data_IF_477755310771
#
_entry.id   IF_477755310771
#
_cell.length_a   1.000
_cell.length_b   1.000
_cell.length_c   1.000
_cell.angle_alpha   90.00
_cell.angle_beta   90.00
_cell.angle_gamma   90.00
#
_symmetry.space_group_name_H-M   'P 1'
#
loop_
_entity.id
_entity.type
_entity.pdbx_description
1 polymer ?
#
# COMPACT_ATOMS: atom_id res chain seq x y z
N UNK A 1 1.37 56.37 20.79
CA UNK A 1 0.72 55.07 21.34
C UNK A 1 -0.01 54.66 20.77
N UNK A 2 0.47 53.09 20.37
CA UNK A 2 0.03 51.83 19.88
C UNK A 2 0.32 50.85 21.14
N UNK A 3 -1.24 50.97 21.19
CA UNK A 3 -2.16 50.10 22.35
C UNK A 3 -1.91 48.50 21.46
N UNK A 4 -0.66 47.65 22.14
CA UNK A 4 -0.58 46.02 22.00
C UNK A 4 -1.19 45.23 22.91
N UNK A 5 -2.48 45.70 23.02
CA UNK A 5 -2.72 44.26 23.80
C UNK A 5 -4.63 44.36 23.74
N UNK A 6 -5.29 42.95 22.36
CA UNK A 6 -5.96 42.46 22.20
C UNK A 6 -6.10 41.36 22.23
N UNK A 7 -6.85 40.45 23.22
CA UNK A 7 -7.07 39.02 22.71
C UNK A 7 -8.14 39.20 21.78
N UNK A 8 -8.19 37.69 20.96
CA UNK A 8 -8.71 37.33 20.39
C UNK A 8 -9.12 37.73 18.79
N UNK A 9 -7.90 36.72 17.84
CA UNK A 9 -8.32 37.19 16.37
C UNK A 9 -8.13 38.00 15.11
N UNK A 10 -6.80 38.88 16.07
CA UNK A 10 -6.20 39.78 15.24
C UNK A 10 -5.30 39.52 14.87
N UNK A 11 -5.15 38.78 13.39
CA UNK A 11 -3.90 39.48 12.99
C UNK A 11 -2.89 40.25 13.37
N UNK A 12 -1.92 40.67 13.54
CA UNK A 12 -1.34 42.16 13.57
C UNK A 12 -1.57 42.78 12.27
N UNK A 13 -2.47 43.98 12.50
CA UNK A 13 -2.59 44.76 11.34
C UNK A 13 -2.30 45.86 11.68
N UNK A 14 -1.38 46.44 11.52
CA UNK A 14 -0.72 47.86 11.18
C UNK A 14 -0.81 48.57 9.74
N UNK A 15 -1.27 49.44 9.65
CA UNK A 15 -2.16 50.36 8.65
C UNK A 15 -2.62 49.23 7.45
N UNK A 16 -3.67 48.72 8.31
CA UNK A 16 -4.67 48.06 7.07
C UNK A 16 -3.60 46.57 6.54
N UNK A 17 -2.21 46.43 6.56
CA UNK A 17 -1.77 44.94 5.95
C UNK A 17 -1.37 44.24 7.57
N UNK A 18 -1.29 43.42 6.83
CA UNK A 18 -1.03 41.97 8.40
C UNK A 18 0.53 41.93 7.91
N UNK A 19 1.13 42.21 9.32
CA UNK A 19 2.33 41.67 9.41
C UNK A 19 2.86 40.77 9.49
N UNK A 20 4.22 40.78 8.75
CA UNK A 20 5.20 39.31 8.41
C UNK A 20 5.42 38.96 10.46
N UNK A 21 5.69 37.60 10.46
CA UNK A 21 6.10 37.30 11.78
C UNK A 21 7.79 38.10 11.81
N UNK A 22 8.61 38.35 10.76
CA UNK A 22 9.62 39.08 10.89
C UNK A 22 9.89 40.31 11.60
N UNK A 23 8.57 41.17 10.88
CA UNK A 23 8.52 42.53 11.30
C UNK A 23 7.87 42.28 12.51
N UNK A 24 7.28 41.86 13.33
CA UNK A 24 6.82 41.42 14.79
C UNK A 24 7.82 41.09 15.36
N UNK A 25 8.43 40.62 15.12
CA UNK A 25 10.12 39.62 15.22
C UNK A 25 10.70 41.22 16.14
N UNK A 26 10.96 42.08 14.97
CA UNK A 26 11.29 43.20 15.24
C UNK A 26 10.78 44.10 15.89
N UNK A 27 9.79 44.78 15.68
CA UNK A 27 8.58 45.46 16.98
C UNK A 27 8.78 45.11 18.32
N UNK A 28 9.02 43.79 18.17
CA UNK A 28 9.22 43.24 19.74
C UNK A 28 10.84 43.67 20.59
N UNK A 29 11.57 44.10 19.56
CA UNK A 29 13.21 43.63 20.01
C UNK A 29 14.15 44.86 19.43
N UNK A 30 13.15 45.73 18.87
CA UNK A 30 14.19 46.29 17.90
C UNK A 30 13.25 47.71 18.36
N UNK A 31 14.06 48.75 18.67
CA UNK A 31 13.63 50.11 18.76
C UNK A 31 14.33 51.32 18.17
N UNK A 32 13.75 51.97 17.10
CA UNK A 32 13.82 53.22 16.86
C UNK A 32 14.05 54.30 17.63
N UNK A 33 15.05 54.80 17.39
CA UNK A 33 15.70 55.75 18.66
C UNK A 33 15.79 57.03 17.44
N UNK A 34 15.20 58.29 17.72
CA UNK A 34 15.09 59.74 17.15
C UNK A 34 16.39 59.54 16.60
N UNK A 35 17.77 59.82 16.70
CA UNK A 35 19.27 59.42 15.88
C UNK A 35 18.70 58.39 14.72
N UNK A 36 18.09 58.13 14.31
CA UNK A 36 17.53 57.04 13.28
C UNK A 36 18.54 55.69 13.80
N UNK A 37 19.10 55.47 14.60
CA UNK A 37 19.68 54.38 15.22
C UNK A 37 18.92 53.32 15.58
N UNK A 38 18.87 52.15 15.36
CA UNK A 38 18.26 50.70 15.88
C UNK A 38 18.84 50.23 17.43
N UNK A 39 17.85 50.43 18.36
CA UNK A 39 18.17 49.47 19.57
C UNK A 39 17.83 48.59 19.82
N UNK A 40 18.55 47.25 19.56
CA UNK A 40 18.28 45.90 19.78
C UNK A 40 18.17 46.13 21.39
N UNK A 41 16.86 45.15 21.75
CA UNK A 41 16.83 44.49 23.43
C UNK A 41 18.38 44.06 23.95
N UNK A 42 18.67 42.94 22.45
CA UNK A 42 19.50 42.06 22.27
C UNK A 42 20.84 41.54 21.74
N UNK A 43 22.12 41.47 21.30
CA UNK A 43 22.62 41.17 20.51
C UNK A 43 22.28 39.42 19.70
N UNK A 44 22.06 39.04 20.13
CA UNK A 44 21.42 37.41 19.82
C UNK A 44 19.65 37.96 18.90
N UNK A 45 19.25 38.77 19.25
CA UNK A 45 18.00 38.84 18.64
C UNK A 45 18.12 39.52 17.23
N UNK A 46 19.55 40.55 17.71
CA UNK A 46 20.12 41.52 16.16
C UNK A 46 20.41 40.53 15.44
N UNK A 47 21.21 39.64 15.74
CA UNK A 47 21.90 38.72 15.07
C UNK A 47 20.82 37.52 14.20
N UNK A 48 19.83 37.68 14.75
CA UNK A 48 19.08 36.58 14.13
C UNK A 48 17.87 36.97 13.23
N UNK A 49 17.45 38.43 13.41
CA UNK A 49 16.98 39.38 12.36
C UNK A 49 17.62 39.29 11.26
N UNK A 50 19.26 40.12 11.02
CA UNK A 50 20.02 39.49 10.17
C UNK A 50 19.83 38.73 9.70
N UNK A 51 20.52 37.31 10.38
CA UNK A 51 20.01 36.12 9.43
C UNK A 51 18.78 36.19 8.08
N UNK A 52 17.78 36.50 9.67
CA UNK A 52 16.28 36.25 8.33
C UNK A 52 16.48 36.81 7.22
N UNK A 53 17.21 38.13 7.33
CA UNK A 53 17.05 39.36 6.53
C UNK A 53 17.65 38.97 5.30
N UNK A 54 18.81 38.46 5.51
CA UNK A 54 19.85 37.89 4.32
C UNK A 54 19.35 36.59 3.85
N UNK A 55 18.94 35.92 4.26
CA UNK A 55 18.03 34.97 3.72
C UNK A 55 16.35 35.39 2.47
N UNK A 56 16.04 36.46 3.13
CA UNK A 56 15.46 37.16 1.79
C UNK A 56 15.76 37.52 0.81
N UNK A 57 16.84 38.59 0.99
CA UNK A 57 17.33 39.49 -0.19
C UNK A 57 17.73 39.08 -0.83
N UNK A 58 17.33 39.26 -2.26
CA UNK A 58 17.72 38.30 -3.68
C UNK A 58 19.03 38.39 -3.77
N UNK A 59 19.89 37.25 -3.83
CA UNK A 59 21.38 37.25 -4.21
C UNK A 59 21.28 37.50 -5.24
N UNK A 60 22.47 38.52 -5.96
CA UNK A 60 22.36 38.58 -7.47
C UNK A 60 23.41 37.36 -7.85
N UNK A 61 23.98 36.38 -7.28
CA UNK A 61 24.52 35.53 -8.01
C UNK A 61 24.39 34.33 -8.53
N UNK A 62 22.87 33.90 -8.57
CA UNK A 62 22.09 32.78 -9.45
C UNK A 62 21.23 33.43 -10.15
N UNK A 63 21.10 32.97 -11.26
CA UNK A 63 19.77 33.76 -12.34
C UNK A 63 19.09 32.60 -13.25
N UNK A 64 19.25 31.47 -12.31
CA UNK A 64 18.95 30.30 -12.65
C UNK A 64 18.04 29.08 -11.80
N UNK A 65 17.72 29.47 -10.78
CA UNK A 65 16.77 29.18 -9.56
C UNK A 65 16.00 30.16 -8.36
N UNK A 66 15.84 30.92 -9.24
CA UNK A 66 14.82 31.99 -8.61
C UNK A 66 13.57 31.40 -7.48
N UNK A 67 14.23 31.03 -6.72
CA UNK A 67 13.34 30.83 -5.22
C UNK A 67 13.56 32.00 -4.24
N UNK A 68 13.18 33.38 -4.20
CA UNK A 68 13.47 33.69 -3.40
C UNK A 68 13.13 33.01 -2.00
N UNK A 69 13.64 32.77 -0.73
CA UNK A 69 12.99 32.66 0.05
C UNK A 69 11.75 33.40 0.71
N UNK A 70 11.15 32.78 1.20
CA UNK A 70 9.61 33.39 1.62
C UNK A 70 10.06 34.16 2.96
N UNK A 71 9.55 35.21 3.41
CA UNK A 71 9.88 35.54 5.14
C UNK A 71 9.20 34.53 5.92
N UNK A 72 8.54 33.81 5.55
CA UNK A 72 8.16 32.94 6.57
C UNK A 72 9.13 31.83 6.89
N UNK A 73 9.64 31.25 5.48
CA UNK A 73 10.38 30.59 5.06
C UNK A 73 12.04 30.47 6.08
N UNK A 74 12.60 32.10 5.80
CA UNK A 74 13.90 32.62 6.43
C UNK A 74 13.60 32.34 7.99
N UNK A 75 12.06 33.11 8.42
CA UNK A 75 11.95 32.81 9.72
C UNK A 75 11.85 31.10 10.58
N UNK A 76 11.76 30.87 9.67
CA UNK A 76 11.53 29.11 10.88
C UNK A 76 12.90 28.41 10.26
N UNK A 77 13.46 28.71 9.25
CA UNK A 77 14.46 28.61 8.89
C UNK A 77 15.64 28.79 10.46
N UNK A 78 15.44 30.05 10.86
CA UNK A 78 16.03 30.99 11.44
C UNK A 78 15.83 30.34 13.52
N UNK A 79 14.69 30.46 13.37
CA UNK A 79 13.84 30.56 14.38
C UNK A 79 13.64 29.10 14.78
N UNK A 80 13.32 28.08 13.94
CA UNK A 80 12.91 26.64 13.89
C UNK A 80 11.21 26.86 14.09
N UNK A 81 10.83 25.57 13.61
CA UNK A 81 9.49 25.51 13.47
C UNK A 81 8.85 25.78 14.55
N UNK A 82 7.81 26.41 14.80
CA UNK A 82 6.90 26.51 16.05
C UNK A 82 6.27 24.84 16.90
N UNK A 83 6.17 25.05 17.98
CA UNK A 83 5.45 24.18 18.62
C UNK A 83 4.07 23.82 18.62
N UNK A 84 2.99 22.76 18.52
CA UNK A 84 1.65 22.73 18.62
C UNK A 84 1.14 23.29 19.82
N UNK A 85 0.02 24.80 19.44
CA UNK A 85 -0.55 25.73 20.18
C UNK A 85 0.23 26.55 20.77
N UNK A 86 1.39 26.60 20.05
CA UNK A 86 2.05 27.92 20.85
C UNK A 86 3.15 28.51 19.38
N UNK A 87 2.61 29.33 19.29
CA UNK A 87 3.62 30.51 18.36
C UNK A 87 4.74 31.36 18.48
N UNK A 88 5.74 30.84 18.31
CA UNK A 88 6.78 31.89 18.52
C UNK A 88 6.54 33.58 17.90
N UNK A 89 6.91 34.17 19.16
CA UNK A 89 6.91 36.16 19.27
C UNK A 89 5.58 36.63 19.06
N UNK A 90 4.61 35.73 19.37
CA UNK A 90 3.10 36.15 19.16
C UNK A 90 2.31 36.13 20.50
N UNK A 91 3.16 35.82 21.41
CA UNK A 91 2.61 35.78 22.88
C UNK A 91 1.57 34.69 23.17
N UNK A 92 0.52 33.98 24.33
CA UNK A 92 -0.16 33.30 24.52
C UNK A 92 -1.75 33.97 23.88
N UNK A 93 -1.60 33.25 22.92
CA UNK A 93 -2.89 33.74 22.46
C UNK A 93 -4.01 33.60 21.49
N UNK A 94 -2.27 33.70 20.53
CA UNK A 94 -1.95 33.14 18.71
C UNK A 94 -2.06 31.74 18.99
N UNK A 95 -2.95 30.92 17.92
CA UNK A 95 -2.34 29.54 17.56
C UNK A 95 -2.48 29.62 16.23
N UNK A 96 -1.93 28.64 16.15
CA UNK A 96 -0.96 28.46 14.43
C UNK A 96 -1.85 28.49 13.68
N UNK A 97 -3.84 28.30 13.56
CA UNK A 97 -4.55 28.55 12.63
C UNK A 97 -4.97 30.31 12.98
N UNK A 98 -4.23 30.82 13.78
CA UNK A 98 -4.56 32.40 13.62
C UNK A 98 -3.19 32.60 12.24
N UNK A 99 -2.16 32.71 12.88
CA UNK A 99 -1.05 33.02 11.53
C UNK A 99 -1.08 32.36 10.34
N UNK A 100 -1.51 30.81 10.24
CA UNK A 100 -1.27 30.18 8.99
C UNK A 100 -2.69 30.24 8.64
N UNK A 101 -3.51 30.87 9.34
CA UNK A 101 -4.97 30.59 8.84
C UNK A 101 -5.70 29.10 9.11
N UNK A 102 -6.74 28.46 8.88
CA UNK A 102 -7.19 27.31 8.95
C UNK A 102 -5.98 26.50 8.17
N UNK A 103 -5.05 25.90 8.30
CA UNK A 103 -4.51 25.25 7.77
C UNK A 103 -5.82 23.92 7.77
N UNK A 104 -5.90 23.65 6.69
CA UNK A 104 -7.10 22.68 5.88
C UNK A 104 -6.05 21.17 6.46
N UNK A 105 -6.07 20.77 7.77
CA UNK A 105 -6.09 19.62 7.88
C UNK A 105 -7.57 19.39 8.46
N UNK A 106 -8.11 19.75 7.17
CA UNK A 106 -9.37 19.05 7.84
C UNK A 106 -8.85 17.72 7.71
N UNK A 107 -10.25 16.68 8.00
CA UNK A 107 -10.12 15.29 7.83
C UNK A 107 -9.85 15.34 6.04
N UNK A 108 -8.02 14.29 6.39
CA UNK A 108 -7.91 14.75 4.95
C UNK A 108 -8.45 14.25 3.69
N UNK A 109 -8.42 14.60 2.76
CA UNK A 109 -8.98 13.56 1.67
C UNK A 109 -8.15 12.34 1.48
N UNK A 110 -7.15 12.29 2.44
CA UNK A 110 -6.29 11.46 2.86
C UNK A 110 -6.78 10.15 3.85
N UNK A 111 -8.05 10.46 4.93
CA UNK A 111 -8.52 9.86 5.30
C UNK A 111 -9.37 8.72 4.91
N UNK A 112 -10.64 9.55 4.12
CA UNK A 112 -11.76 8.91 3.43
C UNK A 112 -10.70 8.24 2.25
N UNK A 113 -9.94 8.34 1.04
CA UNK A 113 -9.55 7.56 0.36
C UNK A 113 -8.26 6.49 1.13
N UNK A 114 -8.03 6.89 2.14
CA UNK A 114 -7.51 5.24 3.18
C UNK A 114 -8.28 4.47 3.63
N UNK A 115 -9.54 5.24 4.57
CA UNK A 115 -10.87 4.31 4.53
C UNK A 115 -11.56 3.29 2.99
N UNK A 116 -11.27 3.86 2.12
CA UNK A 116 -11.97 3.23 0.99
C UNK A 116 -10.54 1.94 0.29
N UNK A 117 -9.40 2.30 0.81
CA UNK A 117 -8.42 1.60 0.38
C UNK A 117 -8.70 0.25 1.78
N UNK A 118 -8.49 0.45 3.05
CA UNK A 118 -8.81 -0.13 3.49
C UNK A 118 -9.99 -1.42 3.49
N UNK A 119 -10.98 -0.49 3.05
CA UNK A 119 -12.17 -1.65 3.10
C UNK A 119 -12.12 -2.52 1.49
N UNK A 120 -11.37 -1.57 0.54
CA UNK A 120 -10.99 -2.57 -0.48
C UNK A 120 -10.33 -3.84 -0.24
N UNK A 121 -9.33 -3.54 0.58
CA UNK A 121 -8.04 -4.36 1.15
C UNK A 121 -8.53 -5.57 2.02
N UNK A 122 -9.69 -5.18 2.89
CA UNK A 122 -10.87 -6.47 3.33
C UNK A 122 -11.97 -6.74 2.85
N UNK A 123 -11.91 -6.47 1.64
CA UNK A 123 -13.10 -7.20 0.50
C UNK A 123 -12.17 -8.38 -0.09
N UNK A 124 -11.03 -7.83 -0.67
CA UNK A 124 -9.45 -8.97 -0.64
C UNK A 124 -9.40 -9.72 -0.34
N UNK A 125 -9.51 -9.57 0.94
CA UNK A 125 -8.58 -10.42 2.27
C UNK A 125 -10.16 -11.63 2.42
N UNK A 126 -11.36 -11.11 2.71
CA UNK A 126 -12.61 -12.08 2.81
C UNK A 126 -12.44 -13.08 1.16
N UNK A 127 -12.42 -12.53 0.38
CA UNK A 127 -12.17 -13.33 -1.50
C UNK A 127 -11.47 -14.36 -1.04
N UNK A 128 -10.09 -13.88 -0.94
CA UNK A 128 -9.34 -14.58 -0.56
C UNK A 128 -8.90 -16.13 0.36
N UNK A 129 -9.65 -15.70 1.43
CA UNK A 129 -10.10 -16.16 2.43
C UNK A 129 -11.25 -17.37 2.07
N UNK A 130 -12.06 -17.32 1.64
CA UNK A 130 -13.23 -17.66 1.09
C UNK A 130 -12.83 -18.52 -0.14
N UNK A 131 -12.25 -18.61 -0.86
CA UNK A 131 -11.38 -19.38 -1.48
C UNK A 131 -10.06 -20.59 -0.55
N UNK A 132 -9.37 -19.93 -0.18
CA UNK A 132 -9.03 -20.76 0.50
C UNK A 132 -9.89 -21.93 1.52
N UNK A 133 -11.11 -21.33 2.14
CA UNK A 133 -11.68 -22.60 2.22
C UNK A 133 -12.35 -23.84 1.34
N UNK A 134 -12.29 -23.33 0.01
CA UNK A 134 -12.69 -23.94 -0.95
C UNK A 134 -11.67 -24.44 -1.44
N UNK A 135 -10.67 -24.57 -1.33
CA UNK A 135 -9.18 -25.41 -1.59
C UNK A 135 -8.73 -26.20 -0.43
N UNK A 136 -9.42 -26.23 0.41
CA UNK A 136 -9.18 -26.96 1.78
C UNK A 136 -10.46 -28.24 1.68
N UNK A 137 -11.51 -27.78 0.94
CA UNK A 137 -12.43 -28.63 0.66
C UNK A 137 -12.29 -29.45 -0.15
N UNK A 138 -11.42 -29.01 -1.33
CA UNK A 138 -11.12 -29.42 -2.49
C UNK A 138 -10.27 -30.70 -2.17
N UNK A 139 -9.37 -30.22 -1.38
CA UNK A 139 -8.39 -31.19 -0.79
C UNK A 139 -8.70 -31.89 -0.20
N UNK A 140 -10.08 -31.73 0.60
CA UNK A 140 -10.31 -33.16 1.44
C UNK A 140 -11.17 -33.68 0.39
N UNK A 141 -12.10 -33.60 -0.56
CA UNK A 141 -12.54 -34.28 -1.29
C UNK A 141 -11.45 -35.78 -2.40
N UNK A 142 -10.54 -35.25 -2.26
CA UNK A 142 -9.35 -35.47 -3.08
C UNK A 142 -8.21 -36.53 -2.39
N UNK A 143 -8.41 -36.28 -0.78
CA UNK A 143 -8.27 -37.03 -0.02
C UNK A 143 -8.94 -38.61 0.58
N UNK A 144 -10.86 -38.08 -0.11
CA UNK A 144 -11.30 -39.12 0.27
C UNK A 144 -11.46 -39.69 -0.75
N UNK A 145 -11.31 -39.35 -1.78
CA UNK A 145 -11.16 -40.46 -3.38
C UNK A 145 -10.04 -41.16 -3.37
N UNK A 146 -8.48 -40.66 -3.00
CA UNK A 146 -7.54 -41.48 -2.66
C UNK A 146 -7.98 -42.66 -1.64
N UNK A 147 -8.66 -42.77 -0.36
CA UNK A 147 -8.86 -43.43 0.10
C UNK A 147 -9.53 -44.51 -0.62
N UNK A 148 -10.64 -44.06 -1.12
CA UNK A 148 -11.44 -44.90 -2.15
C UNK A 148 -11.00 -45.20 -3.01
N UNK A 149 -10.18 -45.02 -3.61
CA UNK A 149 -9.14 -45.59 -4.71
C UNK A 149 -8.33 -46.50 -4.07
N UNK A 150 -7.72 -46.62 -2.78
CA UNK A 150 -6.70 -47.57 -2.30
C UNK A 150 -7.97 -48.47 -2.13
N UNK A 151 -9.08 -48.09 -1.17
CA UNK A 151 -9.86 -49.82 -1.20
C UNK A 151 -9.96 -50.35 -2.43
N UNK A 152 -10.67 -49.80 -3.72
CA UNK A 152 -10.74 -50.46 -4.65
C UNK A 152 -9.40 -50.99 -5.48
N UNK A 153 -8.24 -50.87 -5.04
CA UNK A 153 -7.32 -51.24 -5.20
C UNK A 153 -7.08 -52.59 -4.90
N UNK A 154 -6.86 -52.35 -3.14
CA UNK A 154 -7.21 -53.50 -2.25
C UNK A 154 -8.11 -54.93 -3.13
N UNK A 155 -9.30 -54.58 -3.03
CA UNK A 155 -10.69 -55.39 -3.78
C UNK A 155 -10.25 -55.86 -4.93
N UNK A 156 -9.53 -55.37 -5.72
CA UNK A 156 -8.73 -55.85 -6.77
C UNK A 156 -8.12 -56.92 -6.81
N UNK A 157 -7.20 -57.01 -5.56
CA UNK A 157 -6.16 -57.65 -5.10
C UNK A 157 -6.96 -59.10 -4.85
N UNK A 158 -7.70 -58.69 -4.11
CA UNK A 158 -8.77 -60.02 -3.34
C UNK A 158 -9.50 -60.66 -4.19
N UNK A 159 -9.99 -60.20 -5.54
CA UNK A 159 -10.25 -60.64 -6.18
C UNK A 159 -9.38 -61.54 -7.45
N UNK A 160 -8.57 -61.01 -7.48
CA UNK A 160 -7.50 -61.88 -8.30
C UNK A 160 -7.11 -63.35 -7.25
N UNK A 161 -6.88 -62.80 -6.54
CA UNK A 161 -6.44 -64.07 -5.37
C UNK A 161 -7.75 -65.34 -5.05
N UNK A 162 -8.91 -64.77 -5.37
CA UNK A 162 -10.17 -65.37 -5.86
C UNK A 162 -10.31 -66.35 -6.32
N UNK A 163 -9.77 -65.66 -7.80
CA UNK A 163 -9.35 -65.98 -9.35
C UNK A 163 -8.63 -67.51 -9.18
N UNK A 164 -7.52 -66.65 -8.81
CA UNK A 164 -6.17 -67.83 -8.84
C UNK A 164 -6.52 -69.14 -8.73
N UNK A 165 -6.99 -69.10 -7.07
CA UNK A 165 -7.52 -70.13 -6.28
C UNK A 165 -8.66 -70.75 -6.57
N UNK A 166 -9.75 -70.48 -7.89
CA UNK A 166 -10.63 -70.88 -8.62
C UNK A 166 -10.25 -72.11 -9.85
N UNK A 167 -9.13 -71.36 -9.97
CA UNK A 167 -8.30 -72.01 -11.62
C UNK A 167 -7.70 -73.51 -11.27
N UNK A 168 -7.61 -73.97 -10.10
CA UNK A 168 -6.57 -74.75 -9.04
C UNK A 168 -7.53 -76.20 -9.30
N UNK A 169 -8.92 -76.41 -9.97
CA UNK A 169 -9.33 -77.47 -9.96
C UNK A 169 -9.09 -78.08 -11.64
N UNK A 170 -7.96 -79.01 -11.56
CA UNK A 170 -7.81 -79.97 -12.98
C UNK A 170 -8.59 -79.88 -13.98
N UNK A 171 -8.49 -79.53 -15.14
CA UNK A 171 -8.95 -80.34 -15.99
C UNK A 171 -9.64 -81.36 -16.70
N UNK A 172 -10.05 -82.61 -16.22
CA UNK A 172 -10.71 -83.84 -16.40
C UNK A 172 -10.25 -83.89 -18.24
N UNK A 173 -9.61 -84.48 -18.93
CA UNK A 173 -9.14 -84.89 -21.01
C UNK A 173 -10.50 -85.63 -21.25
N UNK A 174 -11.22 -85.26 -21.99
CA UNK A 174 -12.73 -85.80 -22.66
C UNK A 174 -11.98 -86.22 -23.81
N UNK A 175 -12.00 -87.53 -24.66
CA UNK A 175 -11.47 -87.86 -25.56
C UNK A 175 -12.85 -87.81 -27.05
N UNK A 176 -11.53 -87.34 -28.08
CA UNK A 176 -12.69 -86.53 -29.20
C UNK A 176 -13.43 -87.96 -29.63
N UNK A 177 -14.32 -87.43 -30.30
CA UNK A 177 -15.23 -87.86 -31.31
C UNK A 177 -14.47 -87.94 -33.13
N UNK A 178 -15.41 -88.64 -33.66
CA UNK A 178 -14.53 -89.16 -34.89
C UNK A 178 -15.00 -88.10 -36.02
N UNK A 179 -13.95 -88.20 -36.87
CA UNK A 179 -13.61 -87.39 -38.25
C UNK A 179 -15.17 -87.10 -38.84
N UNK A 180 -15.36 -86.02 -39.28
CA UNK A 180 -16.16 -85.61 -41.11
C UNK A 180 -15.35 -84.74 -41.75
N UNK A 181 -14.56 -85.41 -42.89
CA UNK A 181 -13.44 -84.24 -43.95
C UNK A 181 -15.07 -83.18 -44.51
N UNK A 182 -14.23 -82.38 -44.99
CA UNK A 182 -14.56 -81.46 -46.27
C UNK A 182 -13.98 -80.50 -46.43
N UNK A 183 -12.96 -80.60 -47.18
CA UNK A 183 -11.95 -79.76 -47.92
C UNK A 183 -12.76 -78.47 -48.22
N UNK A 184 -12.37 -76.94 -47.99
CA UNK A 184 -11.73 -75.99 -48.94
C UNK A 184 -11.05 -75.38 -48.75
N UNK A 185 -9.97 -75.61 -49.48
CA UNK A 185 -8.73 -74.29 -49.23
C UNK A 185 -9.21 -73.15 -50.36
N UNK A 186 -8.55 -71.93 -49.80
CA UNK A 186 -7.43 -71.16 -50.68
C UNK A 186 -7.59 -69.72 -49.12
N UNK A 187 -6.28 -69.72 -48.54
CA UNK A 187 -5.14 -68.66 -48.54
C UNK A 187 -5.77 -66.80 -48.87
N UNK A 188 -5.27 -66.28 -47.91
CA UNK A 188 -4.55 -65.26 -47.88
C UNK A 188 -5.22 -64.06 -48.46
N UNK A 189 -4.85 -62.84 -47.87
CA UNK A 189 -3.98 -62.33 -47.29
C UNK A 189 -4.47 -60.87 -46.26
N UNK A 190 -2.89 -60.79 -44.97
CA UNK A 190 -3.01 -59.36 -44.45
C UNK A 190 -2.87 -58.21 -45.37
N UNK A 191 -3.42 -57.05 -44.30
CA UNK A 191 -2.94 -56.18 -43.72
C UNK A 191 -3.71 -55.10 -43.00
N UNK A 192 -3.37 -55.08 -41.69
CA UNK A 192 -2.32 -54.25 -41.08
C UNK A 192 -2.30 -52.65 -41.98
N UNK A 193 -3.02 -51.82 -40.81
CA UNK A 193 -2.65 -50.96 -40.25
C UNK A 193 -3.33 -50.23 -39.58
N UNK A 194 -2.61 -49.79 -38.09
CA UNK A 194 -3.11 -49.29 -36.93
C UNK A 194 -2.60 -47.92 -37.67
N UNK A 195 -3.33 -47.02 -37.35
CA UNK A 195 -2.74 -45.40 -36.92
C UNK A 195 -3.42 -44.06 -36.24
N UNK A 196 -2.99 -44.12 -34.82
CA UNK A 196 -3.11 -42.39 -34.52
C UNK A 196 -4.27 -41.49 -34.26
N UNK A 197 -4.75 -41.56 -33.00
CA UNK A 197 -4.36 -39.51 -32.23
C UNK A 197 -4.15 -38.77 -33.38
N UNK A 198 -5.29 -37.37 -33.38
CA UNK A 198 -5.02 -36.30 -33.02
C UNK A 198 -6.30 -35.11 -32.17
N UNK A 199 -6.18 -34.64 -31.43
CA UNK A 199 -6.59 -33.63 -30.91
C UNK A 199 -6.66 -32.15 -31.34
N UNK A 200 -7.76 -31.69 -30.98
CA UNK A 200 -7.83 -29.85 -30.78
C UNK A 200 -8.94 -29.55 -31.80
N UNK A 201 -9.98 -28.56 -31.03
CA UNK A 201 -9.96 -27.52 -30.62
C UNK A 201 -10.79 -26.65 -29.99
#
# INVERSE_FOLDING_TARGET
MCELWTTGDERFQMHGRTLHRLEVFKMGRCKDLPDGTESWVDEESRRRYEAMSEMIAPSDVDAESHTTATPEDAFISVMGKDRPGRVRCAGSGKTLRTWYGSTSTGPSAYSERERQMQEQLKVQEDKLKAQADKMNQMEEKISQLQRVASKVDEMSVLLSQIQASQTRTQPVPVPPPVQSESDSEIDEATDDYLDHDVPVS
#
